data_IF_846929170796
#
_entry.id   IF_846929170796
#
_cell.length_a   1.000
_cell.length_b   1.000
_cell.length_c   1.000
_cell.angle_alpha   90.00
_cell.angle_beta   90.00
_cell.angle_gamma   90.00
#
_symmetry.space_group_name_H-M   'P 1'
#
loop_
_entity.id
_entity.type
_entity.pdbx_description
1 polymer ?
#
# COMPACT_ATOMS: atom_id res chain seq x y z
N UNK A 1 34.23 -54.82 7.69
CA UNK A 1 32.52 -54.49 7.70
C UNK A 1 32.44 -53.17 8.64
N UNK A 2 31.86 -52.54 7.24
CA UNK A 2 31.51 -51.04 7.70
C UNK A 2 30.32 -50.34 6.83
N UNK A 3 28.99 -51.14 7.30
CA UNK A 3 28.09 -51.12 6.87
C UNK A 3 26.32 -51.10 7.89
N UNK A 4 26.42 -50.69 8.84
CA UNK A 4 25.54 -50.20 9.79
C UNK A 4 25.07 -48.92 10.20
N UNK A 5 26.19 -47.62 9.98
CA UNK A 5 25.40 -46.24 10.77
C UNK A 5 24.85 -45.88 9.82
N UNK A 6 24.64 -45.94 8.43
CA UNK A 6 23.89 -45.23 7.48
C UNK A 6 22.46 -45.23 7.49
N UNK A 7 21.93 -46.64 7.78
CA UNK A 7 20.42 -46.56 7.94
C UNK A 7 19.50 -46.51 9.20
N UNK A 8 20.14 -46.01 10.42
CA UNK A 8 19.56 -45.06 11.50
C UNK A 8 19.27 -43.36 11.34
N UNK A 9 20.02 -43.07 10.25
CA UNK A 9 19.87 -41.78 10.62
C UNK A 9 19.00 -41.54 9.37
N UNK A 10 18.39 -41.84 8.42
CA UNK A 10 17.74 -41.69 7.52
C UNK A 10 16.53 -41.49 7.93
N UNK A 11 15.72 -42.47 8.58
CA UNK A 11 14.32 -42.47 9.31
C UNK A 11 14.41 -41.26 10.42
N UNK A 12 15.51 -41.15 10.98
CA UNK A 12 15.73 -39.60 12.01
C UNK A 12 15.47 -38.55 11.53
N UNK A 13 16.44 -37.94 10.19
CA UNK A 13 16.31 -37.09 9.87
C UNK A 13 14.65 -37.16 9.04
N UNK A 14 14.47 -37.72 8.63
CA UNK A 14 13.00 -37.51 8.39
C UNK A 14 11.90 -37.53 9.16
N UNK A 15 12.04 -38.02 10.13
CA UNK A 15 11.36 -37.90 11.24
C UNK A 15 11.51 -36.32 12.24
N UNK A 16 12.47 -35.84 12.15
CA UNK A 16 13.03 -34.34 12.05
C UNK A 16 12.24 -33.55 11.27
N UNK A 17 12.38 -33.62 10.18
CA UNK A 17 11.89 -33.05 8.52
C UNK A 17 9.92 -33.11 9.11
N UNK A 18 9.78 -33.87 9.25
CA UNK A 18 8.26 -34.04 9.48
C UNK A 18 7.98 -33.31 11.32
N UNK A 19 8.58 -33.55 12.00
CA UNK A 19 8.53 -32.80 13.23
C UNK A 19 8.92 -31.03 12.99
N UNK A 20 9.53 -30.97 11.97
CA UNK A 20 9.69 -29.50 11.53
C UNK A 20 8.70 -28.74 10.77
N UNK A 21 8.56 -29.91 10.06
CA UNK A 21 6.97 -29.27 9.01
C UNK A 21 5.54 -29.01 9.72
N UNK A 22 5.37 -30.11 10.66
CA UNK A 22 3.83 -30.14 11.35
C UNK A 22 4.84 -28.56 13.06
N UNK A 23 5.98 -28.58 13.36
CA UNK A 23 5.93 -27.33 14.16
C UNK A 23 6.25 -25.92 13.42
N UNK A 24 5.59 -25.60 12.15
CA UNK A 24 5.31 -24.53 11.52
C UNK A 24 3.97 -23.91 11.65
N UNK A 25 3.80 -23.16 13.00
CA UNK A 25 2.89 -22.83 13.21
C UNK A 25 2.02 -22.18 12.14
N UNK A 26 0.73 -22.99 12.18
CA UNK A 26 -0.92 -22.49 11.45
C UNK A 26 -0.99 -21.17 12.38
N UNK A 27 -0.54 -20.21 11.62
CA UNK A 27 -0.69 -18.65 11.92
C UNK A 27 -2.42 -18.89 12.15
N UNK A 28 -2.65 -18.42 13.51
CA UNK A 28 -4.06 -18.88 13.59
C UNK A 28 -4.75 -17.96 13.28
N UNK A 29 -5.36 -17.91 12.14
CA UNK A 29 -6.69 -17.14 11.32
C UNK A 29 -7.80 -17.03 12.67
N UNK A 30 -7.60 -15.68 13.23
CA UNK A 30 -8.79 -15.94 14.47
C UNK A 30 -10.09 -15.86 13.51
N UNK A 31 -10.50 -16.85 14.09
CA UNK A 31 -12.11 -17.45 13.75
C UNK A 31 -13.35 -17.01 14.53
N UNK A 32 -13.13 -15.48 15.37
CA UNK A 32 -13.98 -15.62 16.34
C UNK A 32 -14.18 -13.58 15.75
N UNK A 33 -15.23 -13.18 16.31
CA UNK A 33 -16.05 -11.89 15.78
C UNK A 33 -15.08 -11.14 17.25
N UNK A 34 -14.49 -9.87 16.78
CA UNK A 34 -14.02 -9.35 18.11
C UNK A 34 -14.41 -8.17 18.38
N UNK A 35 -14.79 -8.43 19.81
CA UNK A 35 -15.79 -6.88 20.20
C UNK A 35 -14.59 -5.75 20.60
N UNK A 36 -14.99 -5.12 21.13
CA UNK A 36 -14.31 -3.97 21.96
C UNK A 36 -12.52 -3.27 21.04
N UNK A 37 -12.87 -3.45 19.55
CA UNK A 37 -11.53 -3.04 18.96
C UNK A 37 -11.12 -1.37 19.00
N UNK A 38 -12.80 -0.56 19.51
CA UNK A 38 -12.48 0.64 19.20
C UNK A 38 -13.02 1.10 20.08
N UNK A 39 -12.22 2.93 20.22
CA UNK A 39 -11.35 3.12 19.34
C UNK A 39 -10.04 2.29 19.43
N UNK A 40 -9.47 2.43 18.11
CA UNK A 40 -8.01 2.12 18.12
C UNK A 40 -6.68 2.57 18.76
N UNK A 41 -6.09 2.49 18.81
CA UNK A 41 -4.58 2.94 19.23
C UNK A 41 -4.32 4.55 18.70
N UNK A 42 -4.07 5.19 19.54
CA UNK A 42 -3.96 7.05 19.28
C UNK A 42 -2.33 7.05 18.11
N UNK A 43 -2.07 5.69 18.08
CA UNK A 43 -0.64 6.02 17.26
C UNK A 43 -0.78 5.00 15.61
N UNK A 44 -2.43 4.68 15.72
CA UNK A 44 -2.82 4.33 14.71
C UNK A 44 -3.69 5.61 13.48
N UNK A 45 -3.48 7.17 13.77
CA UNK A 45 -3.94 7.72 13.50
C UNK A 45 -3.26 8.54 12.07
N UNK A 46 -3.95 8.50 11.15
CA UNK A 46 -3.42 8.93 9.91
C UNK A 46 -3.45 10.32 9.60
N UNK A 47 -2.54 11.29 9.25
CA UNK A 47 -2.62 12.71 9.25
C UNK A 47 -3.08 13.04 7.79
N UNK A 48 -4.18 14.60 8.06
CA UNK A 48 -4.90 15.31 6.98
C UNK A 48 -3.78 16.09 6.24
N UNK A 49 -4.00 16.34 5.20
CA UNK A 49 -3.48 16.65 4.14
C UNK A 49 -4.17 17.82 2.72
N UNK A 50 -4.10 18.86 3.08
CA UNK A 50 -5.32 19.08 2.00
C UNK A 50 -4.54 19.38 0.41
N UNK A 51 -5.36 19.00 -0.70
CA UNK A 51 -4.86 19.18 -2.31
C UNK A 51 -6.11 19.73 -2.61
N UNK A 52 -5.56 21.11 -3.24
CA UNK A 52 -6.61 21.85 -4.03
C UNK A 52 -6.82 21.98 -5.32
N UNK A 53 -7.96 21.94 -6.12
CA UNK A 53 -7.99 21.34 -7.42
C UNK A 53 -8.08 22.49 -7.79
N UNK A 54 -7.99 23.67 -7.57
CA UNK A 54 -7.69 25.00 -8.05
C UNK A 54 -6.18 24.94 -8.85
N UNK A 55 -5.41 24.71 -7.77
CA UNK A 55 -3.88 24.61 -8.37
C UNK A 55 -3.94 23.89 -9.71
N UNK A 56 -3.00 24.30 -10.67
CA UNK A 56 -2.33 23.06 -11.56
C UNK A 56 -1.82 22.04 -11.28
N UNK A 57 -2.31 20.86 -12.27
CA UNK A 57 -1.67 19.58 -11.88
C UNK A 57 -0.78 19.36 -11.66
N UNK A 58 0.70 19.96 -12.16
CA UNK A 58 1.79 19.96 -11.36
C UNK A 58 2.19 19.91 -10.10
N UNK A 59 1.24 21.18 -10.19
CA UNK A 59 2.27 21.45 -8.42
C UNK A 59 1.00 21.39 -7.59
N UNK A 60 -0.68 20.45 -7.51
CA UNK A 60 -1.23 20.12 -6.63
C UNK A 60 -1.19 19.41 -5.99
N UNK A 61 0.28 17.88 -6.00
CA UNK A 61 0.33 17.44 -4.81
C UNK A 61 1.25 18.08 -3.91
N UNK A 62 1.70 19.45 -4.32
CA UNK A 62 3.35 19.75 -3.12
C UNK A 62 2.83 19.52 -1.44
N UNK A 63 1.62 19.56 -1.03
CA UNK A 63 1.63 19.56 -0.07
C UNK A 63 1.86 18.03 0.84
N UNK A 64 1.19 16.90 -0.31
CA UNK A 64 1.66 15.60 0.16
C UNK A 64 2.28 15.20 -0.39
N UNK A 65 3.45 15.97 -1.03
CA UNK A 65 4.63 14.85 -0.79
C UNK A 65 5.93 16.27 0.06
N UNK A 66 5.06 17.30 0.39
CA UNK A 66 6.05 17.85 1.35
C UNK A 66 5.85 17.00 3.24
N UNK A 67 5.00 16.54 3.18
CA UNK A 67 4.37 15.69 4.05
C UNK A 67 5.08 14.13 4.16
N UNK A 68 4.78 13.77 2.95
CA UNK A 68 4.97 11.88 3.21
C UNK A 68 5.98 11.87 1.27
N UNK A 69 6.70 12.60 1.27
CA UNK A 69 7.99 12.54 0.14
C UNK A 69 8.96 11.37 0.36
N UNK A 70 9.71 11.72 1.77
CA UNK A 70 10.32 10.99 2.57
C UNK A 70 10.49 9.56 2.31
N UNK A 71 8.84 9.17 2.91
CA UNK A 71 8.39 7.91 2.88
C UNK A 71 8.21 7.17 1.25
N UNK A 72 7.89 7.96 0.46
CA UNK A 72 7.32 7.68 -1.12
C UNK A 72 8.76 7.12 -1.07
N UNK A 73 9.59 7.94 -1.02
CA UNK A 73 11.43 8.07 -1.61
C UNK A 73 11.71 6.27 -0.90
N UNK A 74 11.60 6.33 -0.19
CA UNK A 74 11.87 5.20 0.66
C UNK A 74 11.42 3.67 0.12
N UNK A 75 10.03 3.54 0.33
CA UNK A 75 9.25 2.84 -0.17
C UNK A 75 10.07 2.26 -2.08
N UNK A 76 9.99 3.64 -2.91
CA UNK A 76 10.25 3.17 -3.90
C UNK A 76 11.88 2.53 -4.02
N UNK A 77 12.78 3.08 -3.47
CA UNK A 77 14.06 2.72 -3.07
C UNK A 77 14.21 1.68 -2.69
N UNK A 78 13.15 0.85 -1.94
CA UNK A 78 13.20 -0.47 -1.13
C UNK A 78 12.10 -1.37 -2.05
N UNK A 79 11.46 -1.32 -3.17
CA UNK A 79 10.95 -1.69 -4.28
C UNK A 79 12.14 -2.15 -5.29
N UNK A 80 12.83 -0.91 -5.49
CA UNK A 80 13.91 -1.14 -6.60
C UNK A 80 15.20 -2.33 -5.77
N UNK A 81 15.62 -2.16 -4.67
CA UNK A 81 16.17 -3.45 -4.27
C UNK A 81 15.32 -4.35 -4.09
N UNK A 82 14.34 -4.61 -4.10
CA UNK A 82 13.97 -6.02 -4.04
C UNK A 82 13.92 -6.43 -5.71
N UNK A 83 13.68 -5.98 -6.27
CA UNK A 83 13.12 -6.10 -7.85
C UNK A 83 14.76 -6.73 -8.11
N UNK A 84 16.07 -5.88 -7.80
CA UNK A 84 17.41 -6.20 -8.12
C UNK A 84 17.73 -7.46 -7.96
N UNK A 85 17.29 -7.79 -6.44
CA UNK A 85 17.75 -9.13 -5.12
C UNK A 85 16.62 -10.02 -6.32
N UNK A 86 15.89 -9.94 -6.49
CA UNK A 86 14.70 -11.09 -7.10
C UNK A 86 15.11 -11.31 -8.69
N UNK A 87 15.82 -10.73 -9.50
CA UNK A 87 15.93 -10.30 -10.85
C UNK A 87 17.54 -10.83 -11.18
N UNK A 88 18.17 -10.50 -10.00
CA UNK A 88 19.97 -10.51 -10.28
C UNK A 88 19.98 -9.35 -11.23
N UNK A 89 19.15 -8.36 -11.72
CA UNK A 89 19.49 -7.63 -12.67
C UNK A 89 18.94 -6.09 -12.29
N UNK A 90 19.48 -5.18 -13.02
CA UNK A 90 18.98 -3.40 -13.18
C UNK A 90 17.89 -3.34 -14.61
N UNK A 91 18.32 -4.39 -15.41
CA UNK A 91 17.21 -4.70 -16.54
C UNK A 91 16.62 -3.88 -16.65
N UNK A 92 15.13 -4.53 -15.54
CA UNK A 92 14.10 -4.20 -15.40
C UNK A 92 13.59 -2.98 -14.86
N UNK A 93 14.73 -2.53 -14.17
CA UNK A 93 14.41 -1.05 -13.93
C UNK A 93 14.90 -0.01 -15.27
N UNK A 94 15.53 -0.22 -15.44
CA UNK A 94 16.20 0.27 -16.81
C UNK A 94 15.01 0.73 -17.87
N UNK A 95 14.54 -0.85 -18.03
CA UNK A 95 13.24 -0.67 -18.78
C UNK A 95 12.10 -0.04 -18.66
N UNK A 96 11.68 -0.06 -17.15
CA UNK A 96 10.52 0.83 -16.52
C UNK A 96 11.19 2.15 -16.75
N UNK A 97 12.09 2.53 -16.62
CA UNK A 97 12.80 4.27 -16.83
C UNK A 97 12.62 4.44 -18.05
N UNK A 98 13.12 3.59 -19.26
CA UNK A 98 12.89 3.82 -20.19
C UNK A 98 11.36 3.79 -21.09
N UNK A 99 10.62 3.04 -20.88
CA UNK A 99 9.47 2.78 -21.24
C UNK A 99 8.12 3.41 -20.92
N UNK A 100 8.29 3.51 -19.73
CA UNK A 100 7.38 3.85 -18.74
C UNK A 100 7.21 5.19 -18.72
N UNK A 101 8.34 6.34 -18.87
CA UNK A 101 8.48 7.68 -19.06
C UNK A 101 7.77 8.06 -20.19
N UNK A 102 7.52 7.43 -21.22
CA UNK A 102 7.08 7.89 -22.49
C UNK A 102 5.41 7.83 -22.44
N UNK A 103 5.16 6.66 -21.79
CA UNK A 103 3.84 6.49 -21.08
C UNK A 103 2.89 7.04 -20.38
N UNK A 104 3.57 7.96 -19.53
CA UNK A 104 3.13 9.17 -18.53
C UNK A 104 2.82 10.00 -19.12
N UNK A 105 3.27 10.39 -20.55
CA UNK A 105 3.31 11.46 -21.14
C UNK A 105 1.67 10.98 -21.91
N UNK A 106 1.59 10.11 -22.19
CA UNK A 106 0.43 9.52 -22.93
C UNK A 106 -0.87 9.49 -22.08
N UNK A 107 -0.68 9.64 -20.60
CA UNK A 107 -1.68 9.75 -19.74
C UNK A 107 -3.11 10.57 -20.14
N UNK A 108 -4.37 10.47 -19.94
CA UNK A 108 -5.13 11.68 -19.52
C UNK A 108 -4.82 13.15 -18.54
N UNK A 109 -5.25 14.11 -19.19
CA UNK A 109 -5.45 15.38 -17.45
C UNK A 109 -6.52 14.40 -17.16
N UNK A 110 -6.15 14.96 -15.52
CA UNK A 110 -4.94 16.15 -15.14
C UNK A 110 -4.13 14.86 -14.67
N UNK A 111 -4.28 13.75 -14.50
CA UNK A 111 -3.45 12.84 -14.07
C UNK A 111 -1.75 12.70 -14.62
N UNK A 112 -1.71 12.64 -15.56
CA UNK A 112 -0.57 13.25 -16.66
C UNK A 112 0.55 14.18 -15.60
N UNK A 113 -0.53 15.23 -15.42
CA UNK A 113 0.83 16.50 -14.60
C UNK A 113 0.82 16.29 -13.72
N UNK A 114 -0.17 15.34 -13.08
CA UNK A 114 0.06 15.22 -11.11
C UNK A 114 1.60 14.63 -11.53
N UNK A 115 1.41 13.57 -12.04
CA UNK A 115 2.29 12.19 -12.14
C UNK A 115 3.75 12.97 -12.76
N UNK A 116 3.88 13.78 -13.30
CA UNK A 116 4.94 14.42 -13.93
C UNK A 116 5.15 15.21 -12.34
N UNK A 117 4.32 15.71 -12.01
CA UNK A 117 4.71 16.93 -11.00
C UNK A 117 5.46 16.40 -9.46
N UNK A 118 5.14 15.16 -9.02
CA UNK A 118 5.60 14.12 -8.00
C UNK A 118 6.73 13.84 -8.44
N UNK A 119 6.88 13.25 -9.68
CA UNK A 119 8.49 12.94 -9.97
C UNK A 119 9.35 14.05 -9.75
N UNK A 120 9.23 15.20 -10.23
CA UNK A 120 10.16 16.46 -10.25
C UNK A 120 10.08 17.27 -9.06
N UNK A 121 9.29 16.61 -7.73
CA UNK A 121 9.20 17.25 -6.33
C UNK A 121 9.98 16.23 -5.49
N UNK A 122 9.51 14.93 -6.24
CA UNK A 122 10.38 14.32 -5.28
C UNK A 122 12.03 13.48 -5.59
N UNK A 123 12.01 13.75 -6.71
CA UNK A 123 12.81 13.49 -7.66
C UNK A 123 13.47 12.06 -7.60
N UNK A 124 12.10 11.30 -7.87
CA UNK A 124 12.01 10.06 -8.41
C UNK A 124 11.80 9.93 -9.68
N UNK A 125 12.88 9.27 -10.47
CA UNK A 125 12.54 9.01 -11.64
C UNK A 125 10.80 9.01 -12.50
N UNK A 126 10.41 9.33 -13.74
CA UNK A 126 9.14 9.60 -13.58
C UNK A 126 8.82 8.10 -14.60
N UNK A 127 9.47 7.38 -14.87
CA UNK A 127 9.01 5.90 -15.49
C UNK A 127 8.98 4.91 -13.56
N UNK A 128 9.15 5.59 -12.78
CA UNK A 128 8.80 4.84 -11.33
C UNK A 128 7.73 5.45 -10.83
N UNK A 129 7.84 6.56 -11.03
CA UNK A 129 6.07 7.32 -10.33
C UNK A 129 5.26 6.53 -11.20
N UNK A 130 5.27 6.45 -12.24
CA UNK A 130 4.56 6.32 -13.44
C UNK A 130 4.17 4.53 -13.13
N UNK A 131 5.14 3.60 -13.04
CA UNK A 131 5.01 2.48 -12.75
C UNK A 131 3.94 2.12 -11.36
N UNK A 132 4.45 2.56 -10.28
CA UNK A 132 3.75 3.03 -9.01
C UNK A 132 2.16 3.76 -8.75
N UNK A 133 2.20 4.21 -9.88
CA UNK A 133 0.43 4.47 -10.63
C UNK A 133 -0.22 3.44 -10.97
N UNK A 134 0.43 2.66 -11.56
CA UNK A 134 0.08 1.17 -12.19
C UNK A 134 -0.29 0.32 -11.03
N UNK A 135 0.70 -0.14 -10.28
CA UNK A 135 0.89 -0.95 -9.43
C UNK A 135 -0.34 -1.49 -8.61
N UNK A 136 -0.99 -0.39 -8.54
CA UNK A 136 -2.22 -0.15 -7.30
C UNK A 136 -3.37 -1.25 -8.18
N UNK A 137 -3.32 -1.30 -9.62
CA UNK A 137 -4.19 -2.21 -10.15
C UNK A 137 -4.25 -3.37 -10.08
N UNK A 138 -3.03 -3.67 -9.89
CA UNK A 138 -2.99 -5.50 -9.73
C UNK A 138 -2.31 -5.98 -8.51
N UNK A 139 -2.56 -5.49 -7.70
CA UNK A 139 -1.79 -5.79 -6.11
C UNK A 139 -2.50 -5.42 -4.66
N UNK A 140 -4.07 -5.42 -5.45
CA UNK A 140 -4.84 -4.46 -4.35
C UNK A 140 -5.55 -6.29 -3.61
N UNK A 141 -5.98 -6.24 -2.90
CA UNK A 141 -6.79 -6.96 -2.35
C UNK A 141 -7.74 -6.13 -1.08
N UNK A 142 -9.58 -6.40 -1.07
CA UNK A 142 -10.24 -5.56 -0.58
C UNK A 142 -11.29 -6.11 0.04
N UNK A 143 -11.75 -5.86 1.53
CA UNK A 143 -13.04 -5.86 2.13
C UNK A 143 -13.98 -4.65 2.01
N UNK A 144 -14.94 -4.65 1.75
CA UNK A 144 -15.87 -3.84 1.58
C UNK A 144 -17.00 -3.93 2.07
N UNK A 145 -17.51 -3.19 2.84
CA UNK A 145 -18.78 -3.57 3.85
C UNK A 145 -19.57 -2.28 3.56
N UNK A 146 -21.07 -1.91 3.49
CA UNK A 146 -21.75 -1.70 3.69
C UNK A 146 -23.03 -1.77 4.09
N UNK A 147 -23.71 -1.27 5.38
CA UNK A 147 -24.73 -1.65 6.21
C UNK A 147 -25.50 -0.52 6.28
N UNK A 148 -26.77 -0.53 6.49
CA UNK A 148 -27.57 -0.01 6.61
C UNK A 148 -28.55 0.29 8.06
N UNK A 149 -28.84 0.88 9.22
CA UNK A 149 -29.17 0.76 10.08
C UNK A 149 -30.91 1.02 10.44
N UNK A 150 -31.85 0.83 11.69
CA UNK A 150 -33.06 0.14 11.95
C UNK A 150 -33.74 2.12 11.39
N UNK A 151 -32.77 3.14 11.13
CA UNK A 151 -32.97 4.51 10.88
C UNK A 151 -33.12 4.90 9.68
N UNK A 152 -31.95 3.81 8.30
CA UNK A 152 -32.15 4.14 7.42
C UNK A 152 -30.94 4.82 7.37
N UNK A 153 -30.16 5.14 8.08
CA UNK A 153 -28.40 5.55 8.07
C UNK A 153 -27.40 4.62 7.52
N UNK A 154 -26.66 5.01 6.43
CA UNK A 154 -26.28 4.07 5.77
C UNK A 154 -24.58 4.43 6.42
N UNK A 155 -23.35 3.60 7.13
CA UNK A 155 -22.12 2.86 7.00
C UNK A 155 -21.45 2.14 5.88
N UNK A 156 -20.66 2.88 5.82
CA UNK A 156 -19.54 1.88 4.51
C UNK A 156 -18.05 2.12 5.17
N UNK A 157 -17.97 1.16 5.19
CA UNK A 157 -16.23 0.99 5.92
C UNK A 157 -15.65 -0.07 5.29
N UNK A 158 -14.09 0.21 5.08
CA UNK A 158 -13.16 -0.94 4.31
C UNK A 158 -12.37 -1.47 5.12
N UNK A 159 -11.12 -2.51 4.47
CA UNK A 159 -9.91 -2.70 4.69
C UNK A 159 -9.49 -2.76 3.39
N UNK A 160 -7.44 -2.23 3.28
CA UNK A 160 -7.39 -2.23 2.14
C UNK A 160 -5.73 -2.92 2.15
N UNK A 161 -5.95 -3.92 1.73
CA UNK A 161 -4.73 -4.84 1.62
C UNK A 161 -3.34 -4.63 0.51
N UNK A 162 -2.15 -3.71 1.16
CA UNK A 162 -1.47 -3.72 -0.38
C UNK A 162 0.22 -3.66 -0.24
N UNK A 163 0.41 -4.43 -1.17
CA UNK A 163 1.83 -4.94 -1.52
C UNK A 163 2.39 -5.88 -0.68
N UNK A 164 1.29 -6.75 -0.76
CA UNK A 164 1.12 -8.97 -0.50
C UNK A 164 1.90 -9.25 -1.49
N UNK A 165 3.07 -10.37 -1.18
CA UNK A 165 3.51 -11.23 -1.86
C UNK A 165 5.07 -10.68 -2.61
N UNK A 166 5.63 -9.33 -1.70
CA UNK A 166 6.63 -8.75 -1.90
C UNK A 166 7.90 -8.54 -1.10
N UNK A 167 8.47 -9.65 -1.16
CA UNK A 167 9.58 -9.51 0.23
C UNK A 167 8.70 -10.14 1.43
N UNK A 168 8.99 -11.05 2.03
CA UNK A 168 9.14 -11.84 3.18
C UNK A 168 9.79 -11.61 3.83
N UNK A 169 9.33 -10.70 5.48
CA UNK A 169 10.40 -11.06 6.59
C UNK A 169 10.21 -12.01 7.45
N UNK A 170 11.29 -12.96 7.23
CA UNK A 170 11.04 -14.41 8.73
C UNK A 170 11.39 -14.08 9.78
N UNK A 171 11.70 -12.56 10.29
CA UNK A 171 12.00 -12.04 11.67
C UNK A 171 10.43 -11.46 12.13
N UNK A 172 10.12 -10.90 10.96
CA UNK A 172 8.95 -9.99 11.86
C UNK A 172 7.19 -10.60 11.21
N UNK A 173 7.75 -11.83 10.16
CA UNK A 173 6.57 -12.31 9.25
C UNK A 173 5.22 -11.50 8.82
N UNK A 174 5.72 -10.34 8.55
CA UNK A 174 5.42 -9.49 7.68
C UNK A 174 5.77 -9.20 5.79
N UNK A 175 4.94 -8.59 5.68
CA UNK A 175 5.09 -7.97 4.02
C UNK A 175 6.21 -6.81 3.95
N UNK A 176 7.72 -6.88 2.77
CA UNK A 176 8.12 -6.03 3.19
C UNK A 176 8.15 -4.86 3.00
N UNK A 177 7.48 -4.69 1.55
CA UNK A 177 6.55 -3.63 0.73
C UNK A 177 5.61 -2.90 1.64
N UNK A 178 4.94 -3.86 2.14
CA UNK A 178 3.63 -3.40 2.55
C UNK A 178 4.04 -2.75 4.04
N UNK A 179 5.44 -2.76 4.78
CA UNK A 179 5.56 -2.16 5.90
C UNK A 179 6.56 -0.60 5.40
N UNK A 180 6.45 -0.46 4.05
CA UNK A 180 7.07 0.87 3.64
C UNK A 180 5.86 1.56 2.85
N UNK A 181 4.96 0.89 2.94
CA UNK A 181 3.71 1.59 2.52
C UNK A 181 2.73 2.02 3.51
N UNK A 182 2.68 1.49 4.60
CA UNK A 182 1.89 2.25 6.04
C UNK A 182 2.47 3.34 6.18
N UNK A 183 3.64 3.65 6.26
CA UNK A 183 4.06 5.07 6.50
C UNK A 183 3.81 6.19 5.25
N UNK A 184 3.54 5.52 4.17
CA UNK A 184 3.03 7.05 2.79
C UNK A 184 1.55 7.23 2.87
N UNK A 185 1.09 6.28 3.92
CA UNK A 185 -0.65 6.57 4.13
C UNK A 185 -0.37 8.02 4.53
N UNK A 186 -2.07 8.75 3.87
CA UNK A 186 -2.13 10.25 4.29
C UNK A 186 -3.60 10.61 3.97
N UNK A 187 -4.71 10.91 4.72
CA UNK A 187 -5.75 11.44 4.54
C UNK A 187 -6.00 12.56 3.76
N UNK A 188 -6.36 12.72 2.51
CA UNK A 188 -6.55 13.87 2.12
C UNK A 188 -7.58 14.21 1.72
N UNK A 189 -8.16 15.95 2.07
CA UNK A 189 -9.08 16.52 1.85
C UNK A 189 -8.84 17.14 0.31
N UNK A 190 -9.97 17.27 -0.96
CA UNK A 190 -9.76 17.76 -1.77
C UNK A 190 -10.47 18.86 -1.76
N UNK A 191 -9.95 20.15 -2.45
CA UNK A 191 -10.52 21.24 -1.63
C UNK A 191 -10.58 21.97 -3.41
N UNK A 192 -11.91 22.65 -3.42
CA UNK A 192 -12.42 23.48 -4.77
C UNK A 192 -13.34 25.04 -4.54
N UNK A 193 -12.25 25.88 -4.73
CA UNK A 193 -12.53 27.16 -4.42
C UNK A 193 -12.94 27.25 -2.59
N UNK A 194 -11.79 26.90 -2.09
CA UNK A 194 -11.55 27.10 -0.59
C UNK A 194 -12.67 25.95 0.03
N UNK A 195 -13.69 24.92 -0.64
CA UNK A 195 -14.44 24.11 -0.19
C UNK A 195 -13.96 22.78 -0.25
N UNK A 196 -14.20 21.80 0.59
CA UNK A 196 -13.76 20.43 0.47
C UNK A 196 -15.06 20.00 -0.47
N UNK A 197 -14.63 19.37 -1.17
CA UNK A 197 -15.38 18.63 -2.41
C UNK A 197 -15.92 16.97 -2.14
N UNK A 198 -14.65 16.36 -1.50
CA UNK A 198 -14.06 14.94 -1.23
C UNK A 198 -13.39 14.73 -0.33
N UNK A 199 -13.19 13.64 0.66
CA UNK A 199 -11.93 13.25 1.10
C UNK A 199 -11.28 11.71 0.69
N UNK A 200 -10.49 12.01 1.16
CA UNK A 200 -9.77 9.77 0.81
C UNK A 200 -9.26 9.44 1.17
N UNK A 201 -8.75 8.49 1.78
CA UNK A 201 -7.74 8.18 2.31
C UNK A 201 -6.72 7.29 1.41
N UNK A 202 -5.28 7.85 0.71
CA UNK A 202 -4.60 7.65 -0.25
C UNK A 202 -3.78 7.05 0.54
N UNK A 203 -1.99 7.22 -0.47
CA UNK A 203 -1.07 6.91 -0.58
C UNK A 203 -0.26 7.60 -1.27
N UNK A 204 1.02 8.25 -0.77
CA UNK A 204 2.03 9.59 -1.27
C UNK A 204 2.52 9.18 -2.43
N UNK A 205 1.91 9.63 -3.56
CA UNK A 205 2.72 9.37 -5.17
C UNK A 205 1.71 8.91 -5.85
N UNK A 206 0.32 8.35 -5.28
CA UNK A 206 -0.94 7.55 -6.48
C UNK A 206 -1.75 8.70 -6.55
N UNK A 207 -1.84 9.09 -7.75
CA UNK A 207 -2.47 9.94 -7.90
C UNK A 207 -4.67 9.66 -8.12
N UNK A 208 -5.00 8.33 -8.12
CA UNK A 208 -5.99 7.28 -8.41
C UNK A 208 -6.59 7.95 -6.76
N UNK A 209 -7.80 7.12 -6.90
CA UNK A 209 -8.96 7.41 -5.58
C UNK A 209 -9.27 5.66 -5.26
N UNK A 210 -8.64 5.01 -4.15
CA UNK A 210 -9.68 3.40 -3.77
C UNK A 210 -10.36 4.28 -2.65
N UNK A 211 -10.14 4.60 -2.02
CA UNK A 211 -11.41 4.97 -1.20
C UNK A 211 -11.46 6.69 -0.71
N UNK A 212 -12.74 6.86 -0.88
CA UNK A 212 -13.29 8.31 -0.69
C UNK A 212 -14.95 8.56 -0.14
N UNK A 213 -14.98 9.75 0.26
CA UNK A 213 -16.52 9.79 0.48
C UNK A 213 -16.37 11.44 0.20
N UNK A 214 -17.90 11.44 -0.66
CA UNK A 214 -18.45 12.71 -0.53
C UNK A 214 -19.29 13.14 0.41
N UNK A 215 -19.44 14.42 1.20
CA UNK A 215 -20.50 14.68 2.06
C UNK A 215 -21.44 14.70 1.95
N UNK A 216 -22.76 14.25 2.29
CA UNK A 216 -23.87 15.09 1.74
C UNK A 216 -24.67 14.04 0.35
N UNK A 217 -23.86 12.46 -0.13
CA UNK A 217 -24.30 12.01 -0.99
C UNK A 217 -24.47 10.09 0.18
N UNK A 218 -23.11 10.27 0.68
CA UNK A 218 -22.87 9.36 1.66
C UNK A 218 -23.12 9.92 3.00
N UNK A 219 -23.64 9.45 4.13
CA UNK A 219 -23.07 10.06 5.58
C UNK A 219 -21.87 9.63 6.38
N UNK A 220 -21.26 10.24 6.38
CA UNK A 220 -19.97 9.87 6.91
C UNK A 220 -20.50 9.76 8.89
N UNK A 221 -20.78 8.83 9.33
CA UNK A 221 -20.29 9.12 10.78
C UNK A 221 -18.95 8.36 11.55
N UNK A 222 -17.97 7.63 10.30
CA UNK A 222 -16.56 7.49 10.96
C UNK A 222 -16.09 6.88 10.17
N UNK A 223 -14.98 7.95 9.05
CA UNK A 223 -13.66 7.05 8.05
C UNK A 223 -12.87 7.12 9.09
N UNK A 224 -12.13 6.07 9.39
CA UNK A 224 -10.63 5.99 9.85
C UNK A 224 -10.18 4.49 9.50
N UNK A 225 -9.09 4.30 8.52
CA UNK A 225 -8.27 3.55 8.33
C UNK A 225 -7.47 2.97 9.81
N UNK A 226 -8.04 1.50 10.19
CA UNK A 226 -7.36 1.16 10.69
C UNK A 226 -6.53 0.28 10.52
N UNK A 227 -5.21 0.69 10.95
CA UNK A 227 -3.88 0.16 10.35
C UNK A 227 -3.90 -1.32 11.06
N UNK A 228 -3.75 -2.70 10.95
CA UNK A 228 -3.21 -3.75 11.60
C UNK A 228 -2.15 -4.45 10.80
#
# INVERSE_FOLDING_TARGET
>A
AAMTCQSRLMPLLLLLLLACLAANSQAQIPTQCRSDAYPPPADSEVDWVDVDLDEAPLTRWRNVVAHRGPQLRALIAQFRIFVRNMTGSELLINLVDKDLTPLAHTLPQPFRDEIVGIANMTGIPLGEVTLYNIFYEIFTVCTSIVAEDQKGVLYHARNLDFGLFLGWDLANSTWLITEYLRPAIVNIRFKKSGQTVFMSTNFAGYVGILTALKRGQVQPHHEREIQR
#
